data_IF_220004907260
#
_entry.id   IF_220004907260
#
_cell.length_a   1.000
_cell.length_b   1.000
_cell.length_c   1.000
_cell.angle_alpha   90.00
_cell.angle_beta   90.00
_cell.angle_gamma   90.00
#
_symmetry.space_group_name_H-M   'P 1'
#
loop_
_entity.id
_entity.type
_entity.pdbx_description
1 polymer ?
#
# COMPACT_ATOMS: atom_id res chain seq x y z
N UNK A 1 8.90 -15.32 -11.21
CA UNK A 1 9.12 -14.07 -10.58
C UNK A 1 8.67 -14.48 -9.07
N UNK A 2 9.45 -13.73 -7.85
CA UNK A 2 8.83 -13.69 -6.50
C UNK A 2 7.65 -13.22 -6.45
N UNK A 3 6.66 -13.61 -5.59
CA UNK A 3 5.33 -12.70 -5.56
C UNK A 3 6.14 -12.03 -3.88
N UNK A 4 5.50 -10.41 -3.75
CA UNK A 4 5.80 -9.68 -2.99
C UNK A 4 5.06 -10.00 -1.33
N UNK A 5 4.55 -11.33 -1.51
CA UNK A 5 3.52 -11.64 -0.04
C UNK A 5 1.72 -11.48 -0.42
N UNK A 6 1.05 -11.32 0.74
CA UNK A 6 -0.04 -11.90 0.78
C UNK A 6 -0.50 -9.99 1.21
N UNK A 7 -0.03 -9.98 2.51
CA UNK A 7 -0.79 -8.92 3.12
C UNK A 7 1.11 -7.94 3.33
N UNK A 8 0.38 -7.11 2.22
CA UNK A 8 1.73 -5.94 2.02
C UNK A 8 0.95 -4.48 2.79
N UNK A 9 1.42 -4.30 4.21
CA UNK A 9 1.00 -2.39 4.73
C UNK A 9 1.42 -1.63 4.45
N UNK A 10 0.57 -0.71 4.10
CA UNK A 10 0.71 0.76 3.39
C UNK A 10 1.12 1.27 4.82
N UNK A 11 2.47 1.09 4.99
CA UNK A 11 2.75 1.70 6.81
C UNK A 11 2.66 2.95 6.74
N UNK A 12 2.23 3.60 7.79
CA UNK A 12 2.22 5.07 8.45
C UNK A 12 3.98 5.39 8.49
N UNK A 13 4.35 6.99 8.84
CA UNK A 13 5.59 7.46 8.94
C UNK A 13 4.83 7.92 10.59
N UNK A 14 5.64 7.89 10.83
CA UNK A 14 6.39 8.43 12.51
C UNK A 14 6.63 9.77 12.38
N UNK A 15 6.31 11.20 13.27
CA UNK A 15 6.84 11.87 13.25
C UNK A 15 7.23 12.87 14.47
N UNK A 16 8.19 13.15 14.78
CA UNK A 16 8.23 13.89 16.31
C UNK A 16 7.30 15.52 16.37
N UNK A 17 7.25 15.66 17.52
CA UNK A 17 6.18 17.00 17.60
C UNK A 17 6.73 18.42 17.18
N UNK A 18 7.95 18.43 16.12
CA UNK A 18 7.98 19.40 15.60
C UNK A 18 7.79 19.19 13.85
N UNK A 19 7.34 18.26 13.55
CA UNK A 19 6.74 17.38 12.28
C UNK A 19 7.84 16.77 11.85
N UNK A 20 9.26 16.76 12.02
CA UNK A 20 10.66 15.75 11.96
C UNK A 20 10.30 14.12 11.63
N UNK A 21 10.96 13.85 10.81
CA UNK A 21 10.70 12.16 10.48
C UNK A 21 11.62 11.80 12.08
N UNK A 22 10.39 10.57 12.25
CA UNK A 22 10.93 10.48 13.83
C UNK A 22 11.54 8.35 12.99
N UNK A 23 12.83 8.25 12.62
CA UNK A 23 13.33 6.83 11.76
C UNK A 23 12.75 5.76 12.91
N UNK A 24 13.68 6.08 14.10
CA UNK A 24 13.49 4.93 15.47
C UNK A 24 12.03 4.32 15.61
N UNK A 25 11.27 5.60 15.91
CA UNK A 25 9.63 4.71 15.79
C UNK A 25 9.21 4.20 15.08
N UNK A 26 9.29 4.78 13.69
CA UNK A 26 9.06 4.22 12.16
C UNK A 26 9.93 2.64 11.87
N UNK A 27 11.16 2.77 12.64
CA UNK A 27 11.80 1.12 12.27
C UNK A 27 10.60 0.38 13.60
N UNK A 28 10.19 0.77 14.69
CA UNK A 28 9.66 0.20 15.57
C UNK A 28 8.30 -0.54 15.30
N UNK A 29 7.43 0.50 14.44
CA UNK A 29 6.20 0.09 13.83
C UNK A 29 6.24 -0.87 12.93
N UNK A 30 7.65 -0.85 11.96
CA UNK A 30 7.85 -1.48 10.73
C UNK A 30 8.12 -3.25 11.39
N UNK A 31 8.86 -3.34 12.32
CA UNK A 31 8.61 -4.37 13.45
C UNK A 31 7.71 -5.22 13.47
N UNK A 32 7.26 -4.36 14.20
CA UNK A 32 5.59 -4.56 14.69
C UNK A 32 4.89 -4.77 14.04
N UNK A 33 4.72 -4.58 12.73
CA UNK A 33 3.68 -5.01 11.38
C UNK A 33 4.25 -6.48 10.69
N UNK A 34 5.45 -6.69 10.78
CA UNK A 34 6.03 -7.53 10.03
C UNK A 34 5.85 -8.92 10.83
N UNK A 35 6.08 -8.99 12.11
CA UNK A 35 5.62 -9.67 13.20
C UNK A 35 4.26 -10.02 13.68
N UNK A 36 3.43 -9.23 12.88
CA UNK A 36 1.60 -9.39 13.30
C UNK A 36 1.07 -9.55 11.76
N UNK A 37 1.95 -10.19 10.97
CA UNK A 37 1.01 -10.62 9.98
C UNK A 37 1.20 -10.13 8.62
N UNK A 38 2.13 -9.04 8.56
CA UNK A 38 2.23 -8.26 7.37
C UNK A 38 3.68 -9.47 6.60
N UNK A 39 3.41 -9.43 5.63
CA UNK A 39 4.10 -10.37 4.21
C UNK A 39 5.20 -9.53 3.73
N UNK A 40 4.83 -8.16 3.94
CA UNK A 40 5.99 -6.74 3.50
C UNK A 40 5.38 -5.68 3.89
N UNK A 41 6.07 -4.63 3.46
CA UNK A 41 5.64 -3.01 3.93
C UNK A 41 5.80 -2.33 2.65
N UNK A 42 4.75 -1.56 2.57
CA UNK A 42 5.08 -0.30 1.48
C UNK A 42 5.10 1.38 1.96
N UNK A 43 6.32 1.77 1.74
CA UNK A 43 7.24 2.56 3.14
C UNK A 43 7.00 4.00 1.97
N UNK A 44 5.96 4.88 2.55
CA UNK A 44 5.86 6.09 2.17
C UNK A 44 4.94 6.39 0.94
N UNK A 45 4.16 5.24 1.27
CA UNK A 45 2.73 5.33 0.55
C UNK A 45 1.48 7.01 1.06
N UNK A 46 0.59 6.64 0.40
CA UNK A 46 -0.16 7.58 0.86
C UNK A 46 -0.25 7.75 2.25
N UNK A 47 -0.72 6.66 3.27
CA UNK A 47 -0.53 6.33 4.53
C UNK A 47 0.68 6.32 5.03
N UNK A 48 1.40 6.94 4.58
CA UNK A 48 2.78 6.99 5.09
C UNK A 48 2.89 8.44 4.84
N UNK A 49 2.07 9.34 4.66
CA UNK A 49 1.80 11.16 4.42
C UNK A 49 3.43 11.43 3.65
N UNK A 50 3.71 10.67 2.05
CA UNK A 50 4.30 10.98 1.38
C UNK A 50 4.30 12.41 1.05
N UNK A 51 2.96 13.13 0.54
CA UNK A 51 3.57 14.81 0.23
C UNK A 51 3.76 15.48 0.75
N UNK A 52 4.20 15.08 2.26
CA UNK A 52 4.57 15.95 3.05
C UNK A 52 5.84 16.11 3.74
N UNK A 53 6.18 14.99 3.37
CA UNK A 53 7.89 14.72 3.46
C UNK A 53 8.81 15.16 2.47
N UNK A 54 9.72 15.92 2.92
CA UNK A 54 10.87 15.50 1.94
C UNK A 54 11.85 14.47 1.29
N UNK A 55 12.47 14.80 0.06
CA UNK A 55 12.99 13.36 0.10
C UNK A 55 14.25 12.98 0.27
N UNK A 56 14.83 13.42 1.39
CA UNK A 56 15.89 13.13 1.90
C UNK A 56 15.00 12.56 3.28
N UNK A 57 14.19 12.93 3.83
CA UNK A 57 13.31 12.25 4.85
C UNK A 57 13.14 10.60 3.90
N UNK A 58 12.67 10.82 3.08
CA UNK A 58 11.97 9.42 1.74
C UNK A 58 12.71 8.56 1.94
N UNK A 59 14.43 9.10 1.89
CA UNK A 59 15.29 8.31 1.08
C UNK A 59 16.25 7.10 2.89
N UNK A 60 15.99 8.56 3.57
CA UNK A 60 16.71 8.27 4.88
C UNK A 60 15.65 6.85 5.82
N UNK A 61 14.45 7.07 5.62
CA UNK A 61 13.46 6.19 6.02
C UNK A 61 13.50 4.47 5.01
N UNK A 62 13.62 4.98 3.68
CA UNK A 62 13.74 3.66 3.29
C UNK A 62 15.04 3.07 3.17
N UNK A 63 15.73 3.48 3.58
CA UNK A 63 17.49 2.96 3.48
C UNK A 63 17.06 2.77 5.26
N UNK A 64 17.00 3.00 6.50
CA UNK A 64 16.57 2.27 7.56
C UNK A 64 15.41 1.57 7.58
N UNK A 65 14.40 1.28 7.02
CA UNK A 65 13.18 0.34 6.98
C UNK A 65 13.93 -1.20 6.01
N UNK A 66 14.71 -0.79 5.12
CA UNK A 66 15.51 -2.10 4.33
C UNK A 66 16.69 -2.44 4.99
N UNK A 67 17.37 -1.45 5.65
CA UNK A 67 18.76 -2.30 6.43
C UNK A 67 18.43 -2.84 8.21
N UNK A 68 16.68 -2.62 8.71
CA UNK A 68 16.67 -2.63 9.82
C UNK A 68 15.68 -3.98 9.60
N UNK A 69 14.47 -4.30 8.57
CA UNK A 69 13.60 -4.93 8.35
C UNK A 69 13.36 -5.70 7.07
N UNK A 70 14.42 -5.53 6.12
CA UNK A 70 14.53 -6.42 4.70
C UNK A 70 15.00 -7.96 4.63
N UNK A 71 15.17 -8.40 6.11
CA UNK A 71 15.10 -9.99 6.39
C UNK A 71 14.49 -10.89 6.95
N UNK A 72 13.18 -9.57 6.92
CA UNK A 72 11.93 -10.11 7.67
C UNK A 72 10.83 -10.04 6.79
N UNK A 73 10.88 -9.40 5.90
CA UNK A 73 9.51 -9.26 4.57
C UNK A 73 10.31 -8.65 3.55
N UNK A 74 9.33 -8.64 2.70
CA UNK A 74 9.59 -7.41 1.55
C UNK A 74 9.40 -6.22 1.84
N UNK A 75 10.44 -5.35 1.15
CA UNK A 75 10.21 -3.57 1.37
C UNK A 75 9.76 -3.12 -0.06
N UNK A 76 8.60 -2.78 -0.39
CA UNK A 76 8.58 -1.68 -1.91
C UNK A 76 8.51 0.17 -1.24
N UNK A 77 8.84 0.42 -2.17
CA UNK A 77 9.61 2.52 -1.88
C UNK A 77 7.93 2.75 -2.84
N UNK A 78 7.72 3.19 -2.07
CA UNK A 78 6.73 4.77 -3.20
C UNK A 78 7.88 5.83 -3.34
N UNK A 79 7.66 5.60 -4.98
CA UNK A 79 8.40 6.59 -5.67
C UNK A 79 8.02 7.49 -6.72
N UNK A 80 6.48 6.98 -6.93
CA UNK A 80 5.47 8.09 -7.95
C UNK A 80 5.41 9.15 -8.08
N UNK A 81 5.54 10.35 -8.42
CA UNK A 81 4.82 11.35 -8.51
C UNK A 81 3.76 11.60 -10.07
N UNK A 82 3.41 12.72 -10.30
CA UNK A 82 2.92 13.58 -11.32
C UNK A 82 4.28 14.10 -12.53
N UNK A 83 5.17 14.44 -11.76
CA UNK A 83 6.16 14.33 -12.75
C UNK A 83 7.54 13.68 -13.03
N UNK A 84 7.09 13.51 -14.34
CA UNK A 84 7.84 11.97 -15.11
C UNK A 84 9.51 12.20 -14.53
N UNK A 85 10.11 13.37 -14.79
CA UNK A 85 11.26 13.68 -14.74
C UNK A 85 11.32 13.48 -13.23
N UNK A 86 10.96 14.02 -12.51
CA UNK A 86 11.11 13.78 -10.87
C UNK A 86 10.83 12.54 -9.99
N UNK A 87 10.38 11.71 -10.78
CA UNK A 87 10.02 10.14 -10.04
C UNK A 87 10.89 9.41 -11.20
N UNK A 88 11.52 9.33 -12.40
CA UNK A 88 12.49 8.79 -12.96
C UNK A 88 13.82 9.01 -12.23
N UNK A 89 13.89 10.31 -11.99
CA UNK A 89 14.96 11.15 -10.53
C UNK A 89 15.37 10.16 -9.72
N UNK A 90 13.99 10.24 -9.07
CA UNK A 90 14.12 9.49 -7.62
C UNK A 90 14.07 7.53 -7.30
N UNK A 91 13.51 6.92 -8.98
CA UNK A 91 13.79 5.99 -8.62
C UNK A 91 15.33 5.50 -8.81
N UNK A 92 15.93 6.20 -10.12
CA UNK A 92 17.66 5.88 -9.90
C UNK A 92 17.93 6.09 -8.88
N UNK A 93 17.59 6.66 -8.18
CA UNK A 93 18.46 7.37 -6.19
C UNK A 93 18.04 5.72 -5.43
N UNK A 94 17.20 5.76 -5.69
CA UNK A 94 16.21 4.43 -4.63
C UNK A 94 16.66 3.35 -5.05
N UNK A 95 16.28 3.08 -6.60
CA UNK A 95 16.96 1.39 -6.79
C UNK A 95 18.63 1.30 -6.54
N UNK A 96 19.51 2.03 -5.91
CA UNK A 96 20.97 1.97 -5.17
C UNK A 96 20.52 1.52 -4.10
N UNK A 97 19.58 1.99 -3.33
CA UNK A 97 19.21 1.01 -1.84
C UNK A 97 19.37 -0.49 -1.73
N UNK A 98 20.25 -0.76 -0.69
CA UNK A 98 20.40 -2.41 -1.08
C UNK A 98 19.05 -2.73 0.48
N UNK A 99 18.57 -3.85 -0.50
CA UNK A 99 17.20 -4.65 0.68
C UNK A 99 15.95 -3.96 0.04
N UNK A 100 15.56 -2.87 -0.99
CA UNK A 100 14.58 -2.72 -1.80
C UNK A 100 14.27 -3.67 -3.04
N UNK A 101 13.06 -4.48 -2.34
CA UNK A 101 12.25 -5.58 -3.55
C UNK A 101 11.40 -4.91 -4.58
N UNK A 102 11.37 -3.91 -4.12
CA UNK A 102 10.19 -3.16 -5.11
C UNK A 102 9.45 -1.79 -5.21
N UNK A 103 9.00 -1.24 -5.80
CA UNK A 103 9.18 -0.02 -6.23
C UNK A 103 7.33 0.42 -6.38
N UNK A 104 6.58 1.25 -5.48
CA UNK A 104 5.14 1.39 -5.88
C UNK A 104 5.14 3.18 -7.20
N UNK A 105 4.71 2.99 -7.74
CA UNK A 105 4.42 4.44 -8.71
C UNK A 105 2.91 4.38 -8.49
N UNK A 106 2.44 5.40 -8.25
CA UNK A 106 0.82 6.01 -8.29
C UNK A 106 1.21 6.46 -9.89
N UNK A 107 -0.34 6.43 -10.10
CA UNK A 107 -0.61 7.04 -11.56
C UNK A 107 -0.76 8.79 -11.09
N UNK A 108 -0.43 9.23 -12.08
CA UNK A 108 0.07 10.73 -12.54
C UNK A 108 -1.38 11.49 -11.53
N UNK A 109 -1.64 12.23 -10.88
CA UNK A 109 -2.47 12.96 -9.99
C UNK A 109 -2.56 14.52 -10.24
N UNK A 110 -3.78 14.92 -10.09
CA UNK A 110 -4.19 16.05 -10.53
C UNK A 110 -3.81 16.61 -12.29
N UNK A 111 -2.82 16.67 -12.95
CA UNK A 111 -2.79 16.96 -14.46
C UNK A 111 -3.09 15.79 -15.06
N UNK A 112 -4.13 14.79 -14.51
CA UNK A 112 -4.80 13.48 -15.19
C UNK A 112 -4.40 13.48 -16.93
N UNK A 113 -2.90 12.94 -17.12
CA UNK A 113 -2.67 12.63 -18.58
C UNK A 113 -3.63 11.44 -19.35
N UNK A 114 -3.80 11.59 -20.16
CA UNK A 114 -4.34 10.71 -20.79
C UNK A 114 -3.91 9.08 -20.64
N UNK A 115 -4.74 7.78 -21.78
CA UNK A 115 -3.69 7.05 -21.31
C UNK A 115 -2.18 6.49 -22.05
N UNK A 116 -2.34 7.61 -23.28
CA UNK A 116 -0.88 7.72 -23.91
C UNK A 116 -0.03 8.23 -23.19
N UNK A 117 -0.09 8.91 -22.23
CA UNK A 117 0.69 9.75 -21.60
C UNK A 117 1.21 9.07 -20.11
N UNK A 118 -0.07 8.34 -20.17
CA UNK A 118 0.50 7.41 -18.41
C UNK A 118 1.57 6.54 -18.87
N UNK A 119 1.57 5.65 -20.21
CA UNK A 119 2.07 4.60 -20.54
C UNK A 119 3.47 5.65 -21.13
N UNK A 120 3.49 6.90 -21.38
CA UNK A 120 4.80 7.27 -21.36
C UNK A 120 5.62 8.08 -20.30
N UNK A 121 4.69 8.14 -18.99
CA UNK A 121 4.94 8.04 -17.73
C UNK A 121 5.81 6.71 -17.51
N UNK A 122 5.11 5.62 -17.62
CA UNK A 122 5.44 4.46 -16.84
C UNK A 122 6.48 4.02 -17.61
N UNK A 123 6.69 4.17 -18.39
CA UNK A 123 7.47 3.27 -19.75
C UNK A 123 9.17 4.02 -19.41
N UNK A 124 9.00 5.58 -19.16
CA UNK A 124 10.30 5.97 -18.81
C UNK A 124 11.02 5.73 -17.62
N UNK A 125 9.65 5.61 -16.38
CA UNK A 125 10.52 4.67 -15.09
C UNK A 125 10.81 3.44 -15.23
N UNK A 126 9.73 2.48 -16.04
CA UNK A 126 10.83 1.17 -16.04
C UNK A 126 11.77 1.45 -17.30
N UNK A 127 12.56 1.93 -17.66
CA UNK A 127 13.75 2.29 -18.33
C UNK A 127 15.15 2.39 -17.81
N UNK A 128 14.39 3.26 -16.17
CA UNK A 128 15.07 3.73 -15.59
C UNK A 128 15.66 2.83 -13.90
N UNK A 129 15.03 1.44 -14.08
CA UNK A 129 15.30 0.43 -13.02
C UNK A 129 14.95 -0.70 -13.42
N UNK A 130 15.81 -1.68 -12.97
CA UNK A 130 15.48 -2.83 -13.05
C UNK A 130 14.47 -3.71 -11.65
N UNK A 131 14.44 -2.67 -10.76
CA UNK A 131 13.70 -3.18 -9.68
C UNK A 131 12.27 -3.94 -10.27
N UNK A 132 11.37 -4.52 -9.66
CA UNK A 132 10.21 -4.43 -9.93
C UNK A 132 9.19 -3.49 -9.39
N UNK A 133 8.26 -3.26 -10.03
CA UNK A 133 6.99 -2.06 -10.29
C UNK A 133 5.76 -2.43 -10.35
N UNK A 134 5.11 -1.90 -9.08
CA UNK A 134 3.56 -1.43 -8.59
C UNK A 134 2.91 -0.76 -9.20
N UNK A 135 2.28 -0.80 -10.23
CA UNK A 135 1.18 0.42 -10.34
C UNK A 135 0.00 0.24 -9.54
N UNK A 136 0.08 2.02 -9.00
CA UNK A 136 -0.95 2.07 -7.91
C UNK A 136 -2.09 2.80 -8.80
N UNK A 137 -3.06 2.44 -8.94
CA UNK A 137 -4.24 2.82 -9.50
C UNK A 137 -5.35 3.17 -8.60
N UNK A 138 -5.96 4.51 -8.25
CA UNK A 138 -6.86 5.07 -6.88
C UNK A 138 -7.40 6.24 -7.77
N UNK A 139 -8.47 6.20 -8.48
CA UNK A 139 -8.98 7.45 -9.63
C UNK A 139 -9.79 8.14 -8.77
N UNK A 140 -9.78 7.95 -7.40
CA UNK A 140 -11.15 8.62 -6.38
C UNK A 140 -9.70 9.42 -5.27
N UNK A 141 -8.45 9.66 -5.61
CA UNK A 141 -7.25 10.09 -5.04
C UNK A 141 -6.68 11.20 -6.56
N UNK A 142 -6.48 10.27 -7.45
CA UNK A 142 -5.45 11.18 -8.38
C UNK A 142 -6.88 11.45 -9.12
N UNK A 143 -7.85 11.48 -9.66
CA UNK A 143 -9.42 11.67 -10.72
C UNK A 143 -9.15 10.93 -12.36
N UNK A 144 -8.21 9.95 -12.28
CA UNK A 144 -8.02 9.24 -13.86
C UNK A 144 -7.63 8.02 -13.15
N UNK A 145 -8.05 7.08 -13.79
CA UNK A 145 -7.05 5.70 -13.63
C UNK A 145 -6.38 4.96 -15.01
N UNK A 146 -5.98 4.05 -14.72
CA UNK A 146 -5.11 3.55 -15.81
C UNK A 146 -5.73 2.50 -16.37
N UNK A 147 -5.93 2.15 -17.38
CA UNK A 147 -6.52 1.30 -18.50
C UNK A 147 -6.15 -0.25 -18.53
N UNK A 148 -6.47 -1.21 -17.82
CA UNK A 148 -6.26 -3.33 -18.40
C UNK A 148 -5.35 -2.94 -19.64
N UNK A 149 -5.84 -2.46 -20.64
CA UNK A 149 -4.97 -2.69 -21.76
C UNK A 149 -3.92 -1.44 -22.00
N UNK A 150 -3.27 -0.94 -21.51
CA UNK A 150 -2.52 0.46 -21.30
C UNK A 150 -1.42 -0.47 -19.69
N UNK A 151 -1.74 -1.15 -19.05
CA UNK A 151 -1.34 -2.10 -18.41
C UNK A 151 -0.58 -2.94 -19.04
N UNK A 152 -1.26 -3.93 -19.75
CA UNK A 152 -0.69 -5.05 -20.26
C UNK A 152 0.18 -4.94 -21.04
N UNK A 153 0.26 -3.64 -22.32
CA UNK A 153 0.91 -2.84 -23.03
C UNK A 153 2.16 -3.07 -22.43
N UNK A 154 2.51 -2.13 -21.05
CA UNK A 154 3.53 -2.04 -20.49
C UNK A 154 3.46 -3.28 -19.61
N UNK A 155 3.73 -4.19 -19.19
CA UNK A 155 3.85 -5.51 -18.95
C UNK A 155 4.47 -6.14 -19.80
N UNK A 156 3.91 -6.30 -20.90
CA UNK A 156 4.34 -6.52 -22.20
C UNK A 156 5.88 -6.34 -22.46
N UNK A 157 6.06 -4.93 -22.80
CA UNK A 157 7.37 -4.40 -23.10
C UNK A 157 8.34 -4.45 -22.14
N UNK A 158 7.73 -4.17 -20.55
CA UNK A 158 8.68 -4.20 -19.98
C UNK A 158 8.15 -5.28 -18.18
N UNK A 159 8.40 -6.15 -18.57
CA UNK A 159 7.92 -7.56 -17.47
C UNK A 159 8.45 -7.08 -16.06
N UNK A 160 9.38 -6.44 -15.67
CA UNK A 160 9.64 -5.75 -13.86
C UNK A 160 8.39 -5.38 -13.93
N UNK A 161 7.56 -4.13 -14.72
CA UNK A 161 6.23 -3.53 -14.58
C UNK A 161 4.94 -5.29 -13.93
N UNK A 162 4.92 -5.46 -13.31
CA UNK A 162 4.55 -6.80 -12.77
C UNK A 162 3.77 -6.93 -11.71
N UNK A 163 3.01 -5.66 -11.32
CA UNK A 163 2.02 -5.54 -10.68
C UNK A 163 0.81 -4.66 -10.36
N UNK A 164 -0.09 -4.50 -9.42
CA UNK A 164 -0.65 -3.21 -9.39
C UNK A 164 -1.49 -3.38 -8.07
N UNK A 165 -1.35 -2.13 -7.37
CA UNK A 165 -2.57 -1.99 -6.38
C UNK A 165 -3.54 -1.21 -6.64
N UNK A 166 -4.60 -1.98 -7.22
CA UNK A 166 -6.33 -1.66 -7.48
C UNK A 166 -7.16 -1.34 -6.47
N UNK A 167 -7.35 -0.13 -6.44
CA UNK A 167 -8.06 0.89 -5.88
C UNK A 167 -8.92 1.59 -5.99
N UNK A 168 -9.48 1.09 -7.55
CA UNK A 168 -10.66 1.63 -7.40
C UNK A 168 -12.40 1.42 -7.68
N UNK A 169 -12.12 0.55 -6.66
CA UNK A 169 -13.47 -0.41 -5.98
C UNK A 169 -14.38 -0.75 -6.94
N UNK A 170 -13.82 -0.96 -7.91
CA UNK A 170 -14.72 -1.75 -9.65
C UNK A 170 -13.84 -3.05 -9.48
N UNK A 171 -14.69 -4.13 -9.44
CA UNK A 171 -14.30 -5.93 -9.47
C UNK A 171 -13.76 -6.22 -11.08
N UNK A 172 -14.73 -5.25 -12.00
CA UNK A 172 -14.23 -5.61 -13.29
C UNK A 172 -12.78 -5.22 -13.92
N UNK A 173 -12.72 -4.14 -12.99
CA UNK A 173 -11.01 -3.72 -13.99
C UNK A 173 -10.32 -5.20 -13.30
N UNK A 174 -10.31 -5.37 -11.83
CA UNK A 174 -9.55 -6.41 -11.87
C UNK A 174 -9.54 -7.51 -12.37
N UNK A 175 -10.74 -8.25 -12.56
CA UNK A 175 -11.14 -9.14 -14.11
C UNK A 175 -10.29 -8.71 -15.52
N UNK A 176 -10.39 -7.61 -15.86
CA UNK A 176 -9.91 -7.68 -16.98
C UNK A 176 -8.80 -7.54 -17.15
N UNK A 177 -7.93 -7.31 -16.15
CA UNK A 177 -6.75 -7.10 -15.99
C UNK A 177 -5.91 -8.70 -16.41
N UNK A 178 -6.39 -9.52 -15.14
CA UNK A 178 -6.56 -11.27 -15.41
C UNK A 178 -6.75 -12.00 -16.93
N UNK A 179 -8.29 -10.95 -17.46
CA UNK A 179 -8.09 -11.93 -18.65
C UNK A 179 -6.91 -11.41 -19.74
N UNK A 180 -6.36 -10.14 -19.46
CA UNK A 180 -5.58 -9.94 -20.35
C UNK A 180 -4.25 -10.24 -19.90
N UNK A 181 -3.57 -11.01 -18.81
CA UNK A 181 -2.81 -11.17 -18.37
C UNK A 181 -2.97 -12.12 -17.20
N UNK A 182 -3.48 -13.34 -18.18
CA UNK A 182 -3.68 -14.27 -17.37
C UNK A 182 -2.95 -15.44 -17.03
N UNK A 183 -1.15 -15.23 -16.96
CA UNK A 183 -0.30 -16.19 -16.33
C UNK A 183 -0.47 -15.28 -15.13
N UNK A 184 0.63 -15.83 -13.96
CA UNK A 184 1.01 -15.69 -12.52
C UNK A 184 1.97 -14.73 -12.77
N UNK A 185 2.41 -14.45 -13.60
CA UNK A 185 4.06 -13.04 -13.85
C UNK A 185 2.88 -11.93 -13.77
N UNK A 186 1.81 -11.60 -13.48
CA UNK A 186 1.09 -10.36 -13.25
C UNK A 186 0.12 -10.18 -11.79
N UNK A 187 1.10 -9.47 -11.12
CA UNK A 187 0.14 -9.56 -9.38
C UNK A 187 -1.29 -8.44 -9.31
N UNK A 188 -2.12 -9.00 -8.98
CA UNK A 188 -3.56 -8.33 -8.86
C UNK A 188 -3.33 -7.82 -7.20
N UNK A 189 -2.46 -6.61 -6.56
CA UNK A 189 -3.78 -6.60 -4.76
C UNK A 189 -4.22 -5.32 -5.03
N UNK A 190 -5.56 -6.00 -3.93
CA UNK A 190 -6.51 -4.85 -3.45
C UNK A 190 -5.83 -3.93 -2.84
N UNK A 191 -5.98 -2.64 -3.49
CA UNK A 191 -5.86 -1.37 -2.85
C UNK A 191 -6.78 -0.85 -1.79
N UNK A 192 -7.76 -1.81 -1.16
CA UNK A 192 -9.05 -2.24 -0.44
C UNK A 192 -9.56 -2.75 0.73
N UNK A 193 -9.32 -2.34 2.05
CA UNK A 193 -9.44 -3.84 2.69
C UNK A 193 -10.47 -4.60 2.46
N UNK A 194 -11.56 -4.10 2.59
CA UNK A 194 -12.83 -4.13 2.35
C UNK A 194 -13.29 -5.07 0.94
N UNK A 195 -12.44 -4.77 0.12
CA UNK A 195 -12.35 -5.94 -1.31
C UNK A 195 -11.71 -6.61 -1.33
N UNK A 196 -10.95 -6.92 -0.02
CA UNK A 196 -9.63 -8.51 -0.18
C UNK A 196 -10.07 -9.61 -0.84
N UNK A 197 -11.78 -9.56 0.03
CA UNK A 197 -11.57 -11.32 -0.26
C UNK A 197 -12.71 -11.41 -1.55
N UNK A 198 -13.72 -10.28 -2.36
CA UNK A 198 -13.88 -10.53 -3.47
C UNK A 198 -12.91 -9.88 -4.42
N UNK A 199 -12.29 -9.62 -4.04
CA UNK A 199 -11.01 -9.20 -5.55
C UNK A 199 -9.97 -10.62 -5.50
N UNK A 200 -9.93 -11.18 -4.41
CA UNK A 200 -9.30 -12.87 -4.66
C UNK A 200 -10.14 -13.82 -5.91
N UNK A 201 -11.26 -13.26 -5.47
CA UNK A 201 -12.47 -14.42 -5.98
C UNK A 201 -12.41 -14.23 -7.90
N UNK A 202 -11.74 -13.17 -8.09
CA UNK A 202 -11.70 -12.53 -9.79
C UNK A 202 -9.84 -12.27 -9.94
N UNK A 203 -8.88 -13.17 -9.04
CA UNK A 203 -7.66 -13.61 -9.44
C UNK A 203 -6.56 -12.69 -9.04
N UNK A 204 -6.90 -11.88 -7.67
CA UNK A 204 -5.94 -10.82 -6.83
C UNK A 204 -4.92 -11.96 -6.11
N UNK A 205 -4.30 -11.46 -5.38
CA UNK A 205 -3.15 -12.09 -4.94
C UNK A 205 -3.36 -11.74 -3.34
N UNK A 206 -3.77 -10.65 -3.37
CA UNK A 206 -3.11 -9.81 -2.10
C UNK A 206 -3.73 -8.71 -1.53
N UNK A 207 -3.22 -7.97 -0.53
CA UNK A 207 -3.86 -6.74 -0.32
C UNK A 207 -2.32 -5.79 0.39
N UNK A 208 -2.92 -4.27 -0.46
CA UNK A 208 -1.70 -3.36 -0.16
C UNK A 208 -2.68 -2.78 1.43
N UNK A 209 -2.75 -3.47 2.09
CA UNK A 209 -3.44 -3.21 3.77
C UNK A 209 -3.52 -1.97 4.33
N UNK A 210 -4.19 -1.13 4.76
CA UNK A 210 -4.40 -0.29 5.69
C UNK A 210 -4.80 -0.73 7.61
N UNK A 211 -5.45 -1.51 7.19
CA UNK A 211 -6.18 -2.17 8.50
C UNK A 211 -5.48 -3.50 8.93
N UNK A 212 -4.13 -3.52 8.47
CA UNK A 212 -3.22 -4.92 8.76
C UNK A 212 -2.13 -3.99 10.12
N UNK A 213 -2.40 -2.57 10.20
CA UNK A 213 -1.53 -1.71 11.12
C UNK A 213 -2.33 -2.28 12.49
N UNK A 214 -3.45 -3.02 12.30
CA UNK A 214 -4.44 -3.43 13.94
C UNK A 214 -5.09 -5.05 14.00
N UNK A 215 -5.16 -5.71 12.52
CA UNK A 215 -5.60 -6.57 11.89
C UNK A 215 -4.71 -7.65 11.44
N UNK A 216 -3.61 -7.55 11.16
CA UNK A 216 -2.39 -8.49 10.11
C UNK A 216 -2.67 -9.85 10.15
N UNK A 217 -2.62 -10.19 11.15
CA UNK A 217 -3.04 -11.78 11.68
C UNK A 217 -4.18 -12.35 11.19
N UNK A 218 -5.23 -11.56 11.07
CA UNK A 218 -6.73 -11.74 10.73
C UNK A 218 -6.95 -11.84 8.94
N UNK A 219 -5.81 -11.03 8.50
CA UNK A 219 -5.85 -10.20 7.18
C UNK A 219 -5.09 -11.25 6.57
N UNK A 220 -4.00 -12.15 6.87
CA UNK A 220 -3.32 -13.04 6.06
C UNK A 220 -4.21 -14.33 6.52
N UNK A 221 -4.81 -15.00 7.96
CA UNK A 221 -5.96 -16.09 7.84
C UNK A 221 -6.75 -15.92 7.06
N UNK A 222 -7.35 -14.58 6.74
CA UNK A 222 -8.52 -14.89 5.72
C UNK A 222 -7.84 -15.27 4.54
N UNK A 223 -6.91 -14.74 4.00
CA UNK A 223 -6.46 -15.17 2.30
C UNK A 223 -5.88 -16.38 2.36
N UNK A 224 -5.43 -17.13 3.59
CA UNK A 224 -4.83 -18.14 3.50
C UNK A 224 -5.53 -19.24 3.88
N UNK A 225 -7.08 -19.31 4.36
CA UNK A 225 -8.24 -19.75 4.47
C UNK A 225 -8.95 -19.77 2.89
N UNK A 226 -8.65 -18.61 2.07
CA UNK A 226 -9.65 -18.51 0.84
C UNK A 226 -8.66 -19.74 -0.17
N UNK A 227 -7.37 -19.19 -0.03
CA UNK A 227 -6.38 -19.96 -1.68
C UNK A 227 -6.16 -21.51 -0.39
N UNK A 228 -6.29 -21.61 0.22
CA UNK A 228 -6.87 -23.01 0.75
C UNK A 228 -8.26 -23.87 0.62
N UNK A 229 -8.88 -23.33 0.07
CA UNK A 229 -10.45 -23.62 -0.40
C UNK A 229 -11.35 -23.92 0.62
N UNK A 230 -10.93 -23.18 1.76
CA UNK A 230 -11.90 -23.03 2.92
C UNK A 230 -12.75 -21.62 3.18
N UNK A 231 -13.05 -21.32 1.73
CA UNK A 231 -14.04 -20.35 1.76
C UNK A 231 -14.98 -19.97 2.38
N UNK A 232 -15.82 -20.59 3.23
CA UNK A 232 -16.74 -20.41 4.82
C UNK A 232 -16.08 -19.75 5.66
N UNK A 233 -14.29 -20.28 5.68
CA UNK A 233 -13.40 -19.38 7.10
C UNK A 233 -13.49 -18.28 6.75
N UNK A 234 -12.83 -18.41 5.40
CA UNK A 234 -12.30 -16.65 5.08
C UNK A 234 -13.95 -15.87 4.66
N UNK A 235 -15.05 -15.94 4.38
CA UNK A 235 -15.85 -15.15 4.58
C UNK A 235 -16.27 -15.13 5.77
N UNK A 236 -16.00 -15.79 7.17
CA UNK A 236 -16.70 -15.48 8.58
C UNK A 236 -15.34 -14.72 8.86
N UNK A 237 -14.15 -14.68 8.78
CA UNK A 237 -12.72 -13.44 8.71
C UNK A 237 -13.30 -12.54 8.52
N UNK A 238 -13.62 -12.02 7.18
CA UNK A 238 -14.48 -11.33 6.12
C UNK A 238 -15.09 -10.61 7.39
N UNK A 239 -16.22 -11.06 7.82
CA UNK A 239 -17.18 -10.55 8.33
C UNK A 239 -16.81 -10.28 9.57
N UNK A 240 -16.10 -10.74 10.22
CA UNK A 240 -15.51 -10.24 11.48
C UNK A 240 -14.75 -8.83 11.66
N UNK A 241 -14.20 -8.95 10.14
CA UNK A 241 -13.03 -7.58 10.25
C UNK A 241 -14.26 -6.41 9.73
N UNK A 242 -15.07 -6.23 9.27
CA UNK A 242 -16.11 -5.45 8.56
C UNK A 242 -16.28 -3.97 9.48
N UNK A 243 -16.27 -4.37 11.06
CA UNK A 243 -16.37 -3.09 11.80
C UNK A 243 -15.05 -2.20 11.93
N UNK A 244 -13.84 -2.83 12.18
CA UNK A 244 -12.48 -2.41 12.07
C UNK A 244 -12.24 -1.52 10.83
N UNK A 245 -12.49 -2.36 9.73
CA UNK A 245 -11.83 -2.16 8.53
C UNK A 245 -12.92 0.00 8.24
N UNK A 246 -14.34 -0.37 8.48
CA UNK A 246 -15.20 0.64 8.72
C UNK A 246 -14.42 1.72 9.49
N UNK A 247 -14.49 1.36 10.28
CA UNK A 247 -13.70 2.52 11.63
C UNK A 247 -12.11 2.97 11.04
N UNK A 248 -11.31 2.33 10.22
CA UNK A 248 -9.91 2.96 9.60
C UNK A 248 -10.29 3.63 8.41
N UNK A 249 -11.64 3.45 7.68
CA UNK A 249 -12.01 4.45 6.97
C UNK A 249 -13.19 5.52 7.28
N UNK A 250 -12.99 5.67 8.34
CA UNK A 250 -14.36 6.89 8.82
C UNK A 250 -14.13 8.48 8.50
N UNK A 251 -13.21 8.84 8.28
CA UNK A 251 -12.28 9.89 7.66
C UNK A 251 -11.57 9.23 6.17
N UNK A 252 -10.75 10.60 6.21
CA UNK A 252 -9.45 10.37 5.20
C UNK A 252 -8.04 9.39 5.78
N UNK A 253 -8.25 8.90 5.46
CA UNK A 253 -7.04 7.73 5.71
C UNK A 253 -5.69 8.98 5.20
N UNK A 254 -4.66 8.41 6.19
CA UNK A 254 -4.11 8.24 6.98
C UNK A 254 -4.62 8.47 8.74
N UNK A 255 -5.45 9.16 8.81
CA UNK A 255 -5.93 9.90 10.22
C UNK A 255 -6.76 8.74 11.10
N UNK A 256 -7.64 7.51 10.77
CA UNK A 256 -8.02 6.94 11.53
C UNK A 256 -6.65 6.09 11.75
N UNK A 257 -5.59 5.34 11.14
CA UNK A 257 -5.40 4.40 11.35
C UNK A 257 -4.05 4.74 11.82
N UNK A 258 -3.60 5.87 11.92
CA UNK A 258 -2.38 6.82 12.89
C UNK A 258 -3.28 6.45 14.25
N UNK A 259 -4.21 7.17 14.46
CA UNK A 259 -5.16 7.28 15.90
C UNK A 259 -5.03 5.92 16.34
N UNK A 260 -5.05 4.68 15.85
CA UNK A 260 -5.40 3.55 16.25
C UNK A 260 -4.37 2.73 16.62
N UNK A 261 -3.06 2.89 15.53
CA UNK A 261 -1.79 2.74 16.34
C UNK A 261 -1.11 3.12 17.41
N UNK A 262 -1.69 4.23 17.82
CA UNK A 262 -1.39 5.01 19.16
C UNK A 262 -2.26 4.59 20.28
N UNK A 263 -3.62 4.22 19.64
CA UNK A 263 -4.33 3.59 20.59
C UNK A 263 -3.91 2.18 21.42
N UNK A 264 -3.45 1.76 20.51
CA UNK A 264 -2.47 0.05 20.96
C UNK A 264 -1.27 0.28 21.45
N UNK A 265 -0.84 1.34 21.91
CA UNK A 265 0.45 1.45 22.10
C UNK A 265 1.55 2.22 21.64
N UNK A 266 1.31 2.16 20.00
CA UNK A 266 2.32 1.97 19.08
C UNK A 266 2.93 3.42 18.92
N UNK A 267 4.12 3.74 19.15
CA UNK A 267 5.09 5.55 18.46
C UNK A 267 4.39 6.22 17.62
N UNK A 268 3.21 6.27 17.11
CA UNK A 268 2.83 6.48 15.96
C UNK A 268 3.69 8.23 15.61
N UNK A 269 3.31 8.96 16.60
CA UNK A 269 3.80 10.27 16.24
C UNK A 269 2.85 11.35 16.81
N UNK A 270 2.87 12.62 15.64
CA UNK A 270 1.86 13.31 15.16
C UNK A 270 1.75 13.35 13.61
N UNK A 271 0.55 13.75 13.18
CA UNK A 271 0.48 14.34 11.86
C UNK A 271 1.22 15.46 11.70
N UNK A 272 1.81 15.50 10.11
CA UNK A 272 1.98 16.68 9.07
C UNK A 272 0.65 17.29 8.73
N UNK A 273 0.85 18.76 9.01
CA UNK A 273 -0.13 19.55 8.34
C UNK A 273 -0.39 19.18 6.85
N UNK A 274 -1.69 18.86 5.76
CA UNK A 274 -2.67 19.19 5.79
C UNK A 274 -3.73 17.95 7.35
N UNK A 275 -2.80 16.84 7.27
CA UNK A 275 -3.18 15.54 8.49
C UNK A 275 -3.25 16.48 9.70
N UNK A 276 -4.21 16.28 10.41
CA UNK A 276 -4.78 16.26 11.57
C UNK A 276 -5.03 14.84 12.86
N UNK A 277 -5.54 15.28 14.03
CA UNK A 277 -6.37 14.71 14.61
C UNK A 277 -7.73 14.02 14.31
N UNK A 278 -8.20 12.93 14.33
CA UNK A 278 -9.91 12.74 14.43
C UNK A 278 -10.15 13.90 15.10
N UNK A 279 -11.54 14.11 14.64
CA UNK A 279 -12.80 14.89 16.06
C UNK A 279 -12.85 13.87 16.74
N UNK A 280 -13.57 14.34 17.71
CA UNK A 280 -13.61 13.64 18.69
C UNK A 280 -15.02 12.65 18.90
N UNK A 281 -15.87 12.37 17.66
CA UNK A 281 -16.75 11.73 17.39
C UNK A 281 -16.04 10.87 16.48
N UNK A 282 -15.20 11.02 15.94
CA UNK A 282 -14.57 10.02 14.57
C UNK A 282 -13.48 9.01 15.67
N UNK A 283 -12.90 9.62 16.78
CA UNK A 283 -12.31 9.05 17.50
C UNK A 283 -13.04 8.09 18.73
N UNK A 284 -14.02 8.65 18.71
CA UNK A 284 -14.83 7.74 19.94
C UNK A 284 -15.81 6.22 19.14
N UNK A 285 -15.87 7.02 17.57
CA UNK A 285 -16.13 5.44 16.86
C UNK A 285 -14.75 4.60 16.67
N UNK A 286 -13.78 4.95 16.14
CA UNK A 286 -12.66 4.46 16.49
C UNK A 286 -11.95 3.16 17.59
N UNK A 287 -12.23 4.32 18.51
CA UNK A 287 -11.91 3.73 19.96
C UNK A 287 -12.69 2.52 20.34
N UNK A 288 -14.27 2.88 19.94
CA UNK A 288 -15.44 1.79 20.10
C UNK A 288 -15.10 0.15 19.31
N UNK A 289 -14.57 0.47 18.01
CA UNK A 289 -14.57 -0.33 17.17
C UNK A 289 -13.16 -1.33 17.19
N UNK A 290 -12.19 -0.36 17.61
CA UNK A 290 -10.81 -0.86 18.38
C UNK A 290 -11.26 -1.37 19.71
N UNK A 291 -12.06 -1.15 20.46
CA UNK A 291 -12.20 -2.02 21.64
C UNK A 291 -12.90 -3.58 21.71
N UNK A 292 -14.10 -3.62 20.74
CA UNK A 292 -14.84 -4.70 20.02
C UNK A 292 -14.05 -5.57 19.58
N UNK A 293 -12.88 -5.42 18.59
CA UNK A 293 -11.99 -5.55 18.27
C UNK A 293 -10.96 -6.62 19.00
N UNK A 294 -10.26 -5.93 19.97
CA UNK A 294 -9.23 -6.57 20.70
C UNK A 294 -10.24 -7.45 21.79
N UNK A 295 -11.43 -7.76 22.19
CA UNK A 295 -11.66 -8.58 23.37
C UNK A 295 -11.70 -9.90 22.66
#
# INVERSE_FOLDING_TARGET
MKTFGRVLTAMITSFNNDGSLNIENSVAIAHHLLDNGSDGLVVCGTTGENPTMSKEDKLSLFTAIAKECGHKGTIIANVGTNDTKSSVNFVKEVSKIDGIDGLLVVVPYYNKPNQQGQYLHFKAIAEATTLPIMVYNVPSRVGTGIFPTTLAQLHSEYPHVCAIKEASGNLMISSEIKRLMPEDDFMVYSGDDGLTLPMLSVGACGVVSVVSHVAGKDMNAMIQAYESGHNHEALRIHQSLADIIKAMFITTNPIPVKYAVRKIGLPAGVFNLPMCDPSAEEAAYIDKALAEYLQ
#
